data_IF_519285476180
#
_entry.id   IF_519285476180
#
_cell.length_a   1.000
_cell.length_b   1.000
_cell.length_c   1.000
_cell.angle_alpha   90.00
_cell.angle_beta   90.00
_cell.angle_gamma   90.00
#
_symmetry.space_group_name_H-M   'P 1'
#
loop_
_entity.id
_entity.type
_entity.pdbx_description
1 polymer ?
#
# COMPACT_ATOMS: atom_id res chain seq x y z
N UNK A 1 23.94 34.03 10.87
CA UNK A 1 22.95 33.40 9.57
C UNK A 1 23.71 31.35 9.89
N UNK A 2 24.99 31.20 10.41
CA UNK A 2 25.39 29.97 10.90
C UNK A 2 23.89 29.23 11.85
N UNK A 3 23.36 29.67 12.87
CA UNK A 3 22.65 29.41 14.35
C UNK A 3 21.49 29.12 13.41
N UNK A 4 20.81 29.82 11.94
CA UNK A 4 19.70 29.68 11.56
C UNK A 4 19.45 28.38 10.93
N UNK A 5 20.62 28.42 9.71
CA UNK A 5 20.87 26.76 8.93
C UNK A 5 21.08 25.92 10.01
N UNK A 6 21.52 25.68 11.15
CA UNK A 6 21.88 24.59 12.56
C UNK A 6 20.38 24.36 12.62
N UNK A 7 19.35 25.39 13.22
CA UNK A 7 18.41 24.95 13.66
C UNK A 7 17.16 24.76 12.66
N UNK A 8 17.67 24.72 11.28
CA UNK A 8 17.00 24.31 10.60
C UNK A 8 17.37 22.57 10.02
N UNK A 9 18.97 22.76 9.84
CA UNK A 9 19.22 20.96 10.08
C UNK A 9 18.72 19.77 11.15
N UNK A 10 18.82 20.49 12.45
CA UNK A 10 18.28 20.00 13.66
C UNK A 10 16.22 19.48 13.29
N UNK A 11 15.81 20.59 13.28
CA UNK A 11 14.16 20.92 12.51
C UNK A 11 14.11 19.02 11.40
N UNK A 12 15.06 19.62 10.72
CA UNK A 12 14.58 18.65 9.82
C UNK A 12 15.06 17.04 9.84
N UNK A 13 16.02 16.84 10.45
CA UNK A 13 16.74 15.64 10.77
C UNK A 13 15.70 14.85 12.02
N UNK A 14 15.47 15.78 12.74
CA UNK A 14 14.48 15.60 14.22
C UNK A 14 13.03 15.35 13.72
N UNK A 15 12.38 16.12 12.60
CA UNK A 15 11.51 15.16 12.16
C UNK A 15 11.02 14.33 11.17
N UNK A 16 12.56 14.02 10.10
CA UNK A 16 12.67 13.10 9.55
C UNK A 16 12.14 11.58 10.57
N UNK A 17 13.09 11.76 11.40
CA UNK A 17 12.68 10.47 12.56
C UNK A 17 11.48 10.04 12.79
N UNK A 18 10.96 10.90 13.19
CA UNK A 18 9.79 10.43 13.58
C UNK A 18 8.73 10.58 12.03
N UNK A 19 8.96 10.68 11.07
CA UNK A 19 8.03 10.73 9.97
C UNK A 19 8.32 9.14 9.61
N UNK A 20 9.32 8.70 9.72
CA UNK A 20 9.76 7.41 9.43
C UNK A 20 8.68 6.41 10.06
N UNK A 21 8.93 6.90 11.14
CA UNK A 21 7.86 6.02 12.33
C UNK A 21 6.31 6.06 12.08
N UNK A 22 5.99 6.83 11.65
CA UNK A 22 4.74 7.38 11.14
C UNK A 22 4.02 6.87 10.07
N UNK A 23 4.91 6.51 8.81
CA UNK A 23 4.87 5.83 7.89
C UNK A 23 4.86 4.33 8.09
N UNK A 24 5.93 4.14 8.94
CA UNK A 24 5.69 2.80 9.30
C UNK A 24 4.21 2.37 9.66
N UNK A 25 3.46 3.14 10.71
CA UNK A 25 2.24 3.24 11.22
C UNK A 25 1.33 3.21 9.92
N UNK A 26 0.99 4.03 9.39
CA UNK A 26 0.47 4.43 8.35
C UNK A 26 0.06 2.94 7.39
N UNK A 27 1.71 2.40 7.64
CA UNK A 27 1.86 1.47 5.48
C UNK A 27 0.65 0.15 6.97
N UNK A 28 1.27 0.05 8.25
CA UNK A 28 0.33 -1.26 8.75
C UNK A 28 -1.21 -1.11 8.74
N UNK A 29 -1.70 0.37 9.32
CA UNK A 29 -2.96 0.34 8.60
C UNK A 29 -3.45 0.64 7.74
N UNK A 30 -3.03 0.40 6.34
CA UNK A 30 -3.64 0.16 4.98
C UNK A 30 -3.72 -0.89 5.22
N UNK A 31 -2.62 -1.97 5.57
CA UNK A 31 -2.86 -3.30 5.03
C UNK A 31 -4.46 -4.29 5.21
N UNK A 32 -4.90 -3.27 6.55
CA UNK A 32 -5.83 -4.01 6.75
C UNK A 32 -7.25 -3.80 5.88
N UNK A 33 -7.88 -2.48 4.91
CA UNK A 33 -8.29 -2.22 4.19
C UNK A 33 -8.27 -2.80 2.88
N UNK A 34 -6.58 -3.02 2.43
CA UNK A 34 -6.50 -3.86 1.20
C UNK A 34 -6.94 -4.90 1.43
N UNK A 35 -6.60 -5.48 2.13
CA UNK A 35 -6.92 -7.04 2.96
C UNK A 35 -8.82 -7.43 2.31
N UNK A 36 -9.22 -6.59 2.98
CA UNK A 36 -10.79 -6.51 3.22
C UNK A 36 -11.14 -5.92 1.52
N UNK A 37 -10.68 -5.15 0.78
CA UNK A 37 -11.03 -5.34 -0.75
C UNK A 37 -10.46 -6.24 -1.11
N UNK A 38 -9.67 -6.88 -1.07
CA UNK A 38 -9.03 -8.04 -1.75
C UNK A 38 -10.35 -8.53 -1.74
N UNK A 39 -10.61 -9.30 -0.58
CA UNK A 39 -11.72 -10.56 0.07
C UNK A 39 -12.67 -9.79 -0.83
N UNK A 40 -13.59 -8.76 -0.72
CA UNK A 40 -14.93 -8.20 -1.39
C UNK A 40 -14.62 -8.60 -2.99
N UNK A 41 -13.16 -7.86 -3.62
CA UNK A 41 -13.24 -8.55 -5.25
C UNK A 41 -13.50 -9.56 -5.72
N UNK A 42 -13.18 -10.81 -4.77
CA UNK A 42 -13.29 -12.14 -4.61
C UNK A 42 -14.70 -12.54 -4.44
N UNK A 43 -15.26 -11.67 -3.98
CA UNK A 43 -16.68 -12.20 -3.46
C UNK A 43 -17.40 -11.67 -4.83
N UNK A 44 -17.04 -10.56 -5.12
CA UNK A 44 -18.31 -10.06 -6.34
C UNK A 44 -17.68 -11.14 -7.48
N UNK A 45 -16.77 -11.33 -7.71
CA UNK A 45 -16.56 -12.13 -8.58
C UNK A 45 -16.36 -13.72 -8.61
N UNK A 46 -17.17 -13.95 -7.71
CA UNK A 46 -17.70 -15.37 -7.31
C UNK A 46 -19.02 -15.77 -7.67
N UNK A 47 -19.69 -14.10 -7.60
CA UNK A 47 -21.02 -13.94 -8.24
C UNK A 47 -21.88 -14.06 -9.20
N UNK A 48 -20.74 -13.01 -9.56
CA UNK A 48 -20.49 -13.11 -11.42
C UNK A 48 -20.11 -14.21 -12.05
N UNK A 49 -19.41 -14.71 -11.84
CA UNK A 49 -19.02 -16.02 -12.19
C UNK A 49 -20.30 -17.28 -11.91
N UNK A 50 -20.95 -17.41 -10.89
CA UNK A 50 -21.89 -18.25 -10.65
C UNK A 50 -23.08 -17.85 -11.49
N UNK A 51 -23.26 -16.52 -11.46
CA UNK A 51 -24.63 -16.11 -12.36
C UNK A 51 -23.96 -16.11 -13.68
N UNK A 52 -23.23 -15.88 -14.51
CA UNK A 52 -22.73 -16.14 -16.07
C UNK A 52 -22.90 -17.58 -16.18
N UNK A 53 -22.48 -18.68 -15.03
CA UNK A 53 -22.79 -19.91 -15.49
C UNK A 53 -23.45 -20.76 -15.02
N UNK A 54 -24.94 -19.87 -14.42
CA UNK A 54 -26.38 -20.20 -14.61
C UNK A 54 -27.12 -19.65 -15.64
N UNK A 55 -26.68 -18.71 -16.40
CA UNK A 55 -27.39 -18.02 -17.84
C UNK A 55 -26.44 -18.89 -18.08
N UNK A 56 -25.42 -19.65 -18.57
CA UNK A 56 -24.98 -19.77 -20.07
C UNK A 56 -25.87 -21.76 -20.06
N UNK A 57 -26.00 -21.98 -18.98
CA UNK A 57 -26.47 -23.24 -18.67
C UNK A 57 -28.05 -23.19 -19.37
N UNK A 58 -28.88 -22.40 -18.81
CA UNK A 58 -29.97 -22.59 -18.92
C UNK A 58 -30.34 -22.25 -20.62
N UNK A 59 -29.49 -21.21 -20.62
CA UNK A 59 -29.15 -20.77 -22.46
C UNK A 59 -28.96 -22.61 -23.19
N UNK A 60 -27.93 -23.27 -22.60
CA UNK A 60 -27.55 -24.56 -23.21
C UNK A 60 -28.78 -25.34 -23.45
N UNK A 61 -29.28 -25.67 -22.39
CA UNK A 61 -30.79 -26.11 -22.21
C UNK A 61 -31.78 -25.74 -22.69
N UNK A 62 -32.13 -25.12 -23.22
CA UNK A 62 -33.17 -24.50 -23.73
C UNK A 62 -33.41 -24.34 -25.43
N UNK A 63 -31.58 -24.54 -25.69
CA UNK A 63 -30.73 -24.83 -26.95
C UNK A 63 -30.75 -25.82 -27.46
N UNK A 64 -30.38 -26.82 -26.15
CA UNK A 64 -30.49 -28.03 -26.59
C UNK A 64 -31.93 -29.21 -26.57
N UNK A 65 -33.16 -28.40 -25.78
CA UNK A 65 -34.63 -28.75 -26.14
C UNK A 65 -34.72 -28.37 -27.34
N UNK A 66 -34.04 -27.11 -27.92
CA UNK A 66 -34.50 -26.74 -29.02
C UNK A 66 -33.82 -28.21 -30.38
N UNK A 67 -32.87 -28.45 -30.00
CA UNK A 67 -32.28 -29.52 -30.77
C UNK A 67 -33.29 -30.75 -30.68
N UNK A 68 -33.35 -30.81 -29.50
CA UNK A 68 -34.49 -32.33 -29.72
C UNK A 68 -35.79 -32.56 -30.25
N UNK A 69 -36.07 -30.97 -30.65
CA UNK A 69 -37.46 -30.87 -31.86
C UNK A 69 -37.10 -31.34 -32.84
N UNK A 70 -35.40 -31.62 -33.47
CA UNK A 70 -35.16 -32.21 -34.98
C UNK A 70 -35.05 -33.20 -34.04
N UNK A 71 -35.31 -34.24 -35.10
CA UNK A 71 -34.97 -36.03 -35.10
C UNK A 71 -33.59 -35.86 -35.90
N UNK A 72 -32.73 -36.40 -35.31
CA UNK A 72 -31.26 -36.97 -36.07
C UNK A 72 -29.87 -35.86 -35.74
N UNK A 73 -29.62 -36.61 -34.21
CA UNK A 73 -28.44 -36.78 -34.16
C UNK A 73 -28.14 -37.26 -32.55
N UNK A 74 -27.69 -38.39 -32.14
CA UNK A 74 -27.10 -39.15 -31.04
C UNK A 74 -26.76 -38.56 -29.62
N UNK A 75 -26.77 -39.32 -28.33
CA UNK A 75 -27.17 -39.36 -27.49
C UNK A 75 -25.70 -38.63 -26.84
N UNK A 76 -25.81 -37.49 -25.54
CA UNK A 76 -24.42 -37.51 -24.70
C UNK A 76 -25.49 -37.35 -23.06
N UNK A 77 -25.92 -38.44 -22.41
CA UNK A 77 -26.49 -38.19 -21.36
C UNK A 77 -25.59 -37.69 -20.48
N UNK A 78 -25.82 -36.26 -19.76
CA UNK A 78 -24.85 -35.29 -19.00
C UNK A 78 -26.18 -35.75 -18.01
N UNK A 79 -25.48 -36.53 -16.74
CA UNK A 79 -26.80 -36.54 -15.63
C UNK A 79 -26.69 -35.32 -14.84
N UNK A 80 -27.83 -34.81 -14.95
CA UNK A 80 -27.51 -33.30 -14.40
C UNK A 80 -28.27 -33.51 -12.86
N UNK A 81 -27.99 -32.64 -11.88
CA UNK A 81 -29.02 -32.60 -10.28
C UNK A 81 -28.89 -31.31 -9.98
N UNK A 82 -30.08 -30.40 -10.85
CA UNK A 82 -30.95 -29.84 -10.64
C UNK A 82 -32.47 -30.07 -10.54
N UNK A 83 -33.48 -30.37 -9.50
CA UNK A 83 -34.52 -30.00 -9.81
C UNK A 83 -35.63 -30.32 -10.21
N UNK A 84 -36.61 -30.50 -10.44
CA UNK A 84 -37.91 -30.19 -11.45
C UNK A 84 -38.42 -28.81 -11.07
N UNK A 85 -38.70 -28.08 -12.33
CA UNK A 85 -39.76 -27.02 -12.13
C UNK A 85 -39.18 -25.97 -10.93
N UNK A 86 -38.72 -25.30 -11.20
CA UNK A 86 -37.84 -23.76 -10.21
C UNK A 86 -39.28 -22.52 -11.20
N UNK A 87 -39.97 -22.44 -9.98
CA UNK A 87 -41.14 -21.69 -10.56
C UNK A 87 -40.59 -19.94 -10.48
N UNK A 88 -40.83 -19.40 -11.68
CA UNK A 88 -40.45 -18.00 -12.04
C UNK A 88 -40.71 -17.18 -10.70
N UNK A 89 -41.60 -17.54 -9.77
CA UNK A 89 -41.74 -16.30 -8.92
C UNK A 89 -40.13 -16.50 -7.65
N UNK A 90 -39.85 -17.85 -7.70
CA UNK A 90 -38.52 -18.61 -7.07
C UNK A 90 -37.34 -18.10 -7.32
N UNK A 91 -37.24 -18.20 -8.95
CA UNK A 91 -36.22 -17.48 -9.39
C UNK A 91 -36.27 -16.06 -9.70
N UNK A 92 -37.22 -14.73 -9.05
CA UNK A 92 -37.09 -13.33 -8.94
C UNK A 92 -36.88 -13.17 -6.99
N UNK A 93 -37.17 -14.13 -6.40
CA UNK A 93 -36.45 -14.31 -5.39
C UNK A 93 -34.86 -14.46 -4.85
N UNK A 94 -34.57 -15.32 -6.04
CA UNK A 94 -33.28 -15.31 -5.66
C UNK A 94 -32.40 -14.18 -6.73
N UNK A 95 -32.97 -13.58 -7.67
CA UNK A 95 -32.47 -12.27 -8.17
C UNK A 95 -32.38 -11.03 -7.00
N UNK A 96 -33.06 -11.11 -6.40
CA UNK A 96 -33.91 -10.03 -5.22
C UNK A 96 -32.25 -9.82 -4.16
N UNK A 97 -32.38 -11.28 -3.76
CA UNK A 97 -31.15 -11.73 -2.92
C UNK A 97 -29.56 -11.59 -3.00
N UNK A 98 -29.67 -11.59 -4.37
CA UNK A 98 -28.04 -11.21 -4.88
C UNK A 98 -28.22 -10.07 -5.21
N UNK A 99 -29.01 -8.97 -6.05
CA UNK A 99 -29.08 -7.82 -5.89
C UNK A 99 -28.86 -7.43 -4.81
N UNK A 100 -29.42 -7.47 -3.53
CA UNK A 100 -29.28 -6.86 -2.52
C UNK A 100 -27.49 -7.54 -1.68
N UNK A 101 -27.03 -8.51 -1.76
CA UNK A 101 -25.44 -9.39 -1.95
C UNK A 101 -24.46 -7.95 -2.31
N UNK A 102 -25.04 -8.02 -3.50
CA UNK A 102 -23.84 -7.25 -4.83
C UNK A 102 -23.79 -5.74 -4.34
N UNK A 103 -25.28 -5.51 -3.47
CA UNK A 103 -25.48 -3.76 -2.55
C UNK A 103 -24.60 -3.88 -1.60
N UNK A 104 -24.29 -4.68 -0.62
CA UNK A 104 -23.75 -5.13 0.21
C UNK A 104 -22.28 -5.33 0.10
N UNK A 105 -21.61 -5.71 -0.71
CA UNK A 105 -20.32 -5.43 -0.90
C UNK A 105 -19.80 -4.58 -1.77
N UNK A 106 -20.71 -3.97 -2.19
CA UNK A 106 -20.40 -2.41 -3.17
C UNK A 106 -20.34 -1.43 -1.38
N UNK A 107 -21.39 -1.56 -1.04
CA UNK A 107 -20.62 -0.63 0.30
C UNK A 107 -19.77 -0.73 1.39
N UNK A 108 -19.63 -1.78 1.41
CA UNK A 108 -18.43 -2.99 1.95
C UNK A 108 -17.15 -1.76 1.45
N UNK A 109 -16.72 -2.12 0.06
CA UNK A 109 -15.96 -1.70 -0.59
C UNK A 109 -15.91 0.24 -0.68
N UNK A 110 -16.64 1.04 -1.13
CA UNK A 110 -17.04 2.33 -0.48
C UNK A 110 -16.67 2.36 0.54
N UNK A 111 -16.68 1.52 1.63
CA UNK A 111 -16.12 2.01 2.84
C UNK A 111 -14.65 1.85 3.32
N UNK A 112 -13.58 0.51 2.83
CA UNK A 112 -12.72 0.09 3.08
C UNK A 112 -11.77 1.46 1.92
N UNK A 113 -12.25 1.96 0.75
CA UNK A 113 -12.08 3.12 0.30
C UNK A 113 -12.06 4.27 1.07
N UNK A 114 -12.84 4.80 1.54
CA UNK A 114 -12.63 5.65 2.25
C UNK A 114 -11.86 5.82 3.19
N UNK A 115 -11.16 4.42 4.01
CA UNK A 115 -10.23 4.41 5.18
C UNK A 115 -9.12 4.67 3.89
N UNK A 116 -8.82 3.98 3.43
CA UNK A 116 -7.57 3.85 2.45
C UNK A 116 -7.37 5.79 1.50
N UNK A 117 -8.69 6.30 1.58
CA UNK A 117 -8.71 7.68 1.65
C UNK A 117 -8.05 8.48 2.51
N UNK A 118 -8.45 8.39 3.45
CA UNK A 118 -8.06 9.02 4.97
C UNK A 118 -6.81 8.57 5.40
N UNK A 119 -6.14 7.34 5.16
CA UNK A 119 -4.83 7.09 5.21
C UNK A 119 -3.58 7.85 4.14
N UNK A 120 -4.58 7.78 2.74
CA UNK A 120 -3.35 8.28 1.97
C UNK A 120 -3.38 10.11 2.31
N UNK A 121 -4.61 10.84 2.77
CA UNK A 121 -4.55 11.89 3.07
C UNK A 121 -3.73 12.28 4.18
N UNK A 122 -3.43 11.55 5.44
CA UNK A 122 -2.55 12.05 6.44
C UNK A 122 -1.29 11.28 5.77
N UNK A 123 -0.83 10.66 5.71
CA UNK A 123 0.32 10.49 4.42
C UNK A 123 0.84 11.35 3.41
N UNK A 124 -0.23 12.32 2.77
CA UNK A 124 0.53 13.06 2.21
C UNK A 124 0.53 14.76 3.32
N UNK A 125 -0.22 14.74 4.01
CA UNK A 125 -0.02 16.00 5.13
C UNK A 125 1.60 15.99 6.03
N UNK A 126 1.92 14.45 6.14
CA UNK A 126 3.39 14.37 6.77
C UNK A 126 4.03 14.70 5.50
N UNK A 127 3.85 14.18 4.63
CA UNK A 127 4.87 14.53 3.25
C UNK A 127 5.47 15.97 2.98
N UNK A 128 4.11 16.52 2.77
CA UNK A 128 4.01 18.13 2.68
C UNK A 128 4.72 18.84 3.89
N UNK A 129 4.36 17.94 5.45
CA UNK A 129 5.36 18.88 6.11
C UNK A 129 6.69 18.96 5.84
N UNK A 130 6.88 17.57 6.16
CA UNK A 130 8.47 17.32 5.66
C UNK A 130 9.10 17.78 4.31
N UNK A 131 8.35 17.92 3.16
CA UNK A 131 8.58 19.40 2.05
C UNK A 131 8.98 20.63 2.51
N UNK A 132 8.06 20.87 3.28
CA UNK A 132 8.08 22.12 4.18
C UNK A 132 9.33 22.80 4.68
N UNK A 133 9.50 21.53 5.67
CA UNK A 133 10.82 21.93 6.17
C UNK A 133 12.09 21.82 5.54
N UNK A 134 12.12 21.10 4.32
CA UNK A 134 13.07 20.73 3.20
C UNK A 134 13.40 22.24 3.17
N UNK A 135 12.28 23.10 2.47
CA UNK A 135 12.31 23.76 1.61
C UNK A 135 13.16 25.29 2.75
N UNK A 136 12.63 25.38 3.45
CA UNK A 136 13.19 26.24 4.43
C UNK A 136 14.73 25.72 5.36
N UNK A 137 15.13 24.52 4.56
CA UNK A 137 16.30 24.18 5.24
C UNK A 137 17.13 24.82 3.84
N UNK A 138 16.57 24.37 2.92
CA UNK A 138 17.08 24.85 1.67
C UNK A 138 17.66 26.58 1.18
N UNK A 139 16.35 27.48 1.79
CA UNK A 139 16.25 28.58 1.98
C UNK A 139 17.50 29.26 3.30
N UNK A 140 17.67 28.38 4.16
CA UNK A 140 18.51 28.24 5.26
C UNK A 140 19.76 28.34 4.41
N UNK A 141 20.12 27.68 3.80
CA UNK A 141 21.58 27.25 3.16
C UNK A 141 21.57 28.31 2.24
N UNK A 142 20.72 28.80 1.13
CA UNK A 142 21.14 29.31 -0.15
C UNK A 142 21.25 30.81 0.60
N UNK A 143 21.44 31.56 1.86
CA UNK A 143 21.69 32.64 2.65
C UNK A 143 23.17 32.87 3.18
N UNK A 144 24.32 31.31 3.44
CA UNK A 144 25.26 30.95 4.06
C UNK A 144 26.61 31.19 2.76
N UNK A 145 27.22 32.21 2.82
CA UNK A 145 27.75 32.32 1.69
C UNK A 145 29.00 30.91 1.53
N UNK A 146 29.36 30.55 0.87
CA UNK A 146 30.69 29.44 0.76
C UNK A 146 31.85 29.67 0.49
N UNK A 147 32.05 31.38 0.06
CA UNK A 147 33.06 32.24 -0.06
C UNK A 147 33.77 32.09 0.87
N UNK A 148 32.83 32.40 1.99
CA UNK A 148 33.96 32.62 3.18
C UNK A 148 35.00 31.29 3.93
N UNK A 149 36.27 31.91 4.28
CA UNK A 149 37.06 31.16 4.08
C UNK A 149 37.15 30.23 4.96
N UNK A 150 36.31 30.19 6.28
CA UNK A 150 35.93 29.29 7.18
C UNK A 150 35.53 28.00 6.52
N UNK A 151 34.39 27.99 5.52
CA UNK A 151 33.62 27.18 5.20
C UNK A 151 34.58 26.51 3.37
N UNK A 152 35.26 27.49 3.45
CA UNK A 152 36.15 26.55 2.42
C UNK A 152 37.42 25.81 3.20
N UNK A 153 38.10 26.08 4.00
CA UNK A 153 38.28 25.14 4.72
C UNK A 153 37.66 23.98 5.40
N UNK A 154 36.56 24.07 5.32
CA UNK A 154 35.65 22.76 5.89
C UNK A 154 35.19 21.88 5.24
N UNK A 155 35.14 22.64 3.61
CA UNK A 155 34.49 21.90 2.29
C UNK A 155 35.84 21.14 2.01
N UNK A 156 36.87 21.82 1.63
CA UNK A 156 37.90 21.63 1.29
C UNK A 156 39.10 20.62 1.92
N UNK A 157 38.84 21.28 3.64
CA UNK A 157 40.21 20.41 3.83
C UNK A 157 41.36 21.31 4.10
N UNK A 158 41.80 20.96 5.41
CA UNK A 158 43.20 21.46 5.36
C UNK A 158 44.22 20.21 5.52
N UNK A 159 45.66 20.49 5.72
CA UNK A 159 46.41 19.57 5.77
C UNK A 159 46.53 19.11 7.43
N UNK A 160 46.01 19.77 8.13
CA UNK A 160 45.54 18.76 9.45
C UNK A 160 44.67 18.12 10.00
N UNK A 161 43.17 18.81 8.97
CA UNK A 161 41.26 18.57 8.97
C UNK A 161 41.25 17.69 7.45
N UNK A 162 40.91 16.75 7.76
CA UNK A 162 40.02 15.94 6.84
C UNK A 162 38.73 16.46 6.11
N UNK A 163 38.44 16.38 4.81
CA UNK A 163 37.73 17.07 4.03
C UNK A 163 36.44 16.58 4.87
N UNK A 164 35.21 17.39 4.87
CA UNK A 164 33.91 17.17 5.61
C UNK A 164 32.84 15.78 5.16
N UNK A 165 33.10 15.52 3.76
CA UNK A 165 32.32 14.22 2.77
C UNK A 165 33.65 12.89 3.71
N UNK A 166 34.86 13.41 3.39
CA UNK A 166 35.32 12.15 4.69
C UNK A 166 35.33 12.19 5.94
N UNK A 167 35.20 12.82 6.48
CA UNK A 167 34.72 12.73 7.88
C UNK A 167 33.21 12.73 8.27
N UNK A 168 32.25 12.47 7.25
CA UNK A 168 30.89 12.14 7.44
C UNK A 168 30.98 10.65 6.47
N UNK A 169 31.61 10.28 5.92
CA UNK A 169 31.94 8.71 5.43
C UNK A 169 32.45 7.83 6.51
N UNK A 170 33.90 8.34 7.23
CA UNK A 170 34.58 8.03 8.30
C UNK A 170 33.29 7.85 9.75
N UNK A 171 32.56 8.88 9.71
CA UNK A 171 31.80 8.71 10.79
C UNK A 171 30.39 7.73 10.51
N UNK A 172 29.75 7.22 9.69
CA UNK A 172 29.53 5.94 9.21
C UNK A 172 30.16 5.06 9.09
N UNK A 173 31.34 4.92 8.74
CA UNK A 173 31.99 3.65 8.76
C UNK A 173 32.53 3.21 10.07
N UNK A 174 32.33 4.42 10.87
CA UNK A 174 32.69 3.59 13.09
C UNK A 174 31.64 3.60 13.19
N UNK A 175 30.50 4.01 13.08
CA UNK A 175 28.96 3.63 13.52
C UNK A 175 28.72 2.23 13.36
N UNK A 176 29.12 1.99 12.01
CA UNK A 176 28.40 0.78 11.45
C UNK A 176 29.31 -0.16 12.14
N UNK A 177 30.73 0.12 12.14
CA UNK A 177 31.75 -1.23 12.83
C UNK A 177 31.24 -1.01 14.36
N UNK A 178 31.15 -0.27 15.27
CA UNK A 178 30.45 -0.17 16.67
C UNK A 178 29.39 -1.05 16.67
N UNK A 179 27.93 -0.60 16.12
CA UNK A 179 27.13 -0.66 15.86
C UNK A 179 26.93 -2.43 15.83
N UNK A 180 27.64 -3.15 14.67
CA UNK A 180 27.78 -4.36 14.93
C UNK A 180 28.61 -5.28 15.87
N UNK A 181 29.74 -4.53 16.44
CA UNK A 181 30.58 -4.69 17.19
C UNK A 181 29.52 -5.09 18.88
N UNK A 182 28.97 -4.17 18.98
CA UNK A 182 28.38 -3.93 20.06
C UNK A 182 27.15 -5.30 20.40
N UNK A 183 26.48 -6.18 19.72
CA UNK A 183 25.96 -6.95 19.95
C UNK A 183 26.22 -8.14 20.30
N UNK A 184 28.16 -8.89 19.56
CA UNK A 184 28.89 -9.80 19.89
C UNK A 184 29.05 -9.82 21.34
N UNK A 185 29.84 -8.44 21.81
CA UNK A 185 30.15 -8.06 23.38
C UNK A 185 28.95 -8.59 23.75
N UNK A 186 28.02 -7.87 23.65
CA UNK A 186 26.65 -8.14 24.46
C UNK A 186 26.61 -9.96 24.90
N UNK A 187 26.47 -10.44 23.45
CA UNK A 187 26.21 -11.99 23.92
C UNK A 187 27.29 -12.20 24.06
N UNK A 188 28.44 -12.43 24.51
CA UNK A 188 29.66 -12.91 24.96
C UNK A 188 29.10 -12.51 26.62
N UNK A 189 28.84 -11.79 26.68
CA UNK A 189 28.57 -11.77 28.43
C UNK A 189 28.05 -12.16 29.20
N UNK A 190 26.72 -12.89 28.50
CA UNK A 190 25.67 -13.73 28.74
C UNK A 190 26.08 -15.50 28.93
N UNK A 191 27.48 -15.78 28.65
CA UNK A 191 28.21 -17.01 29.36
C UNK A 191 28.81 -16.88 30.17
#
# INVERSE_FOLDING_TARGET
MTKELHKCLINYFSQLEKVNCKWDELSEEAKRPLHALKNQSEQIRLVFYHWFMCHVHVIARVEAQRIQVRPHLREVEVSFCCSNEIDNAELCKIDELRERLIFKILMGIDNELRLLFDILMRFNNINQDLKNRLNNLEDARSKVSLDDDTMKELINGTPYRPRLNLLLEWAIEAFNYYHELYPLIANFSQI
#
